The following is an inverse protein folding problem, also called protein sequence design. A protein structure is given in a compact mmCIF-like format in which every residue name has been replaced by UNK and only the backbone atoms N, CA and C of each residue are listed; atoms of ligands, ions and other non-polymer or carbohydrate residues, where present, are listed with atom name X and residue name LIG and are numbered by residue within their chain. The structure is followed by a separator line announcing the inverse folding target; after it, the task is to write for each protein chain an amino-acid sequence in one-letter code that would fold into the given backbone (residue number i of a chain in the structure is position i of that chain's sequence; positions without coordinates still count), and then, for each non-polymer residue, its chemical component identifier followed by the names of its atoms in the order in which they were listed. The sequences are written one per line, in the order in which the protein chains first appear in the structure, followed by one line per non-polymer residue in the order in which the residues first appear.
data_IF_297967687910
#
_entry.id   IF_297967687910
#
_cell.length_a   1.000
_cell.length_b   1.000
_cell.length_c   1.000
_cell.angle_alpha   90.00
_cell.angle_beta   90.00
_cell.angle_gamma   90.00
#
_symmetry.space_group_name_H-M   'P 1'
#
loop_
_entity.id
_entity.type
_entity.pdbx_description
1 polymer ?
#
# COMPACT_ATOMS: atom_id res chain seq x y z
N UNK A 1 -20.51 21.02 71.20
CA UNK A 1 -20.24 21.71 69.40
C UNK A 1 -19.07 21.15 69.07
N UNK A 2 -18.79 19.46 68.47
CA UNK A 2 -19.30 19.01 66.89
C UNK A 2 -18.04 20.19 66.00
N UNK A 3 -17.18 20.04 65.53
CA UNK A 3 -16.52 18.55 64.63
C UNK A 3 -15.44 18.26 64.51
N UNK A 4 -14.83 17.42 64.45
CA UNK A 4 -14.91 15.74 63.70
C UNK A 4 -14.15 16.65 62.32
N UNK A 5 -13.53 15.76 61.80
CA UNK A 5 -12.90 15.11 60.50
C UNK A 5 -11.98 16.35 60.00
N UNK A 6 -10.42 16.05 60.28
CA UNK A 6 -9.48 16.69 58.90
C UNK A 6 -8.69 15.28 58.59
N UNK A 7 -9.68 14.27 57.72
CA UNK A 7 -8.75 13.25 56.89
C UNK A 7 -9.27 13.36 55.95
N UNK A 8 -8.46 12.80 54.91
CA UNK A 8 -8.33 12.67 53.43
C UNK A 8 -8.76 13.31 51.98
N UNK A 9 -8.06 14.01 51.88
CA UNK A 9 -8.26 14.48 50.32
C UNK A 9 -6.85 14.01 49.72
N UNK A 10 -6.14 12.95 50.07
CA UNK A 10 -5.31 12.42 49.40
C UNK A 10 -6.06 11.83 47.75
N UNK A 11 -6.59 12.76 46.53
CA UNK A 11 -7.27 11.72 45.54
C UNK A 11 -6.02 11.18 44.49
N UNK A 12 -6.56 9.68 44.84
CA UNK A 12 -5.63 9.19 44.01
C UNK A 12 -5.50 9.58 42.24
N UNK A 13 -4.33 10.20 42.11
CA UNK A 13 -3.93 9.90 40.82
C UNK A 13 -3.34 8.56 40.51
N UNK A 14 -4.84 8.11 39.87
CA UNK A 14 -4.22 6.45 39.31
C UNK A 14 -3.68 6.66 37.90
N UNK A 15 -2.90 6.67 37.50
CA UNK A 15 -1.92 6.51 36.56
C UNK A 15 -2.96 5.87 35.32
N UNK A 16 -2.94 5.86 34.17
CA UNK A 16 -3.67 5.49 33.28
C UNK A 16 -2.70 4.93 32.21
N UNK A 17 -2.66 3.81 32.54
CA UNK A 17 -1.45 3.07 31.93
C UNK A 17 -2.13 3.45 30.37
N UNK A 18 -1.04 3.59 29.63
CA UNK A 18 -1.51 3.66 28.07
C UNK A 18 -1.52 2.44 27.31
N UNK A 19 -2.26 2.30 27.24
CA UNK A 19 -2.36 1.02 26.60
C UNK A 19 -1.69 0.92 25.61
N UNK A 20 -0.79 -0.47 24.79
CA UNK A 20 -0.36 -0.26 23.88
C UNK A 20 -1.56 -1.70 23.08
N UNK A 21 -1.51 -1.37 21.70
CA UNK A 21 -1.98 -2.31 21.11
C UNK A 21 -1.47 -3.21 20.35
N UNK A 22 -1.69 -4.20 20.18
CA UNK A 22 -0.81 -5.50 19.14
C UNK A 22 -1.30 -4.96 17.68
N UNK A 23 -0.11 -5.29 17.42
CA UNK A 23 0.01 -4.81 15.83
C UNK A 23 0.74 -6.11 14.79
N UNK A 24 0.83 -5.47 13.62
CA UNK A 24 1.75 -6.35 13.11
C UNK A 24 2.17 -5.78 11.94
N UNK A 25 3.34 -5.89 11.41
CA UNK A 25 4.40 -5.03 10.63
C UNK A 25 4.25 -6.07 9.28
N UNK A 26 3.54 -5.24 8.02
CA UNK A 26 2.92 -6.06 6.40
C UNK A 26 4.27 -6.08 5.76
N UNK A 27 5.31 -5.13 5.62
CA UNK A 27 6.65 -5.15 4.86
C UNK A 27 7.42 -5.27 6.28
N UNK A 28 8.98 -5.60 5.20
CA UNK A 28 10.37 -5.29 6.50
C UNK A 28 10.59 -3.72 6.70
N UNK A 29 10.15 -3.28 7.71
CA UNK A 29 10.59 -1.23 7.79
C UNK A 29 11.68 -1.37 8.92
N UNK A 30 12.33 0.18 8.88
CA UNK A 30 13.24 -0.04 9.89
C UNK A 30 12.20 0.82 11.25
N UNK A 31 12.91 0.34 12.52
CA UNK A 31 11.99 0.82 14.03
C UNK A 31 13.68 2.08 13.95
N UNK A 32 12.75 3.54 14.33
CA UNK A 32 13.40 4.46 13.76
C UNK A 32 13.11 5.43 15.31
N UNK A 33 14.18 6.46 15.91
CA UNK A 33 14.57 7.21 17.36
C UNK A 33 13.37 8.58 16.86
N UNK A 34 12.71 8.69 16.05
CA UNK A 34 11.99 9.63 16.07
C UNK A 34 10.82 9.89 14.78
N UNK A 35 9.63 10.49 14.72
CA UNK A 35 8.70 10.24 13.60
C UNK A 35 9.18 10.60 11.76
N UNK A 36 10.24 10.04 11.12
CA UNK A 36 10.73 10.34 9.96
C UNK A 36 11.36 9.95 9.80
N UNK A 37 11.85 10.09 8.12
CA UNK A 37 12.85 8.66 7.33
C UNK A 37 14.16 9.15 7.68
N UNK A 38 14.40 10.54 8.60
CA UNK A 38 16.06 11.07 8.77
C UNK A 38 16.14 10.68 10.01
N UNK A 39 15.36 10.23 10.76
CA UNK A 39 15.84 9.91 12.41
C UNK A 39 16.87 8.39 11.78
N UNK A 40 17.77 8.37 13.01
CA UNK A 40 18.07 7.19 12.87
C UNK A 40 17.68 5.57 13.15
N UNK A 41 17.83 4.93 12.66
CA UNK A 41 17.58 3.36 12.69
C UNK A 41 18.00 2.78 14.16
N UNK A 42 16.87 2.46 15.14
CA UNK A 42 16.89 1.62 15.96
C UNK A 42 17.05 0.67 16.14
N UNK A 43 16.35 -0.04 14.94
CA UNK A 43 16.47 -1.54 14.71
C UNK A 43 15.65 -2.23 13.38
N UNK A 44 15.82 -2.65 13.37
CA UNK A 44 15.21 -3.10 11.30
C UNK A 44 14.07 -4.54 12.00
N UNK A 45 13.02 -4.32 11.70
CA UNK A 45 11.98 -4.85 11.92
C UNK A 45 11.10 -5.87 10.62
N UNK A 46 11.38 -7.44 10.59
CA UNK A 46 10.94 -8.32 9.39
C UNK A 46 9.23 -7.91 9.60
N UNK A 47 8.75 -8.08 8.19
CA UNK A 47 7.65 -8.31 7.56
C UNK A 47 6.90 -9.78 8.24
N UNK A 48 5.64 -9.44 8.68
CA UNK A 48 4.96 -10.78 9.73
C UNK A 48 5.50 -10.07 10.84
N UNK A 49 6.34 -9.74 11.61
CA UNK A 49 6.78 -9.67 13.05
C UNK A 49 5.34 -8.76 13.63
N UNK A 50 5.59 -9.22 15.15
CA UNK A 50 4.24 -8.52 16.04
C UNK A 50 4.94 -7.19 16.83
N UNK A 51 3.92 -6.23 17.02
CA UNK A 51 4.39 -5.05 17.82
C UNK A 51 3.61 -4.64 18.82
N UNK A 52 3.80 -4.09 19.82
CA UNK A 52 3.36 -2.93 20.25
C UNK A 52 2.93 -1.85 20.66
N UNK A 53 1.79 -1.05 19.54
CA UNK A 53 1.44 0.50 18.83
C UNK A 53 0.86 0.89 20.20
N UNK A 54 1.74 1.83 20.69
CA UNK A 54 1.25 2.44 21.97
C UNK A 54 0.45 4.01 21.39
N UNK A 55 0.72 4.21 20.38
CA UNK A 55 0.00 5.63 19.56
C UNK A 55 0.39 6.22 18.21
N UNK A 56 0.05 6.85 18.10
CA UNK A 56 0.20 7.42 16.23
C UNK A 56 0.93 8.92 16.63
N UNK A 57 1.52 9.70 15.88
CA UNK A 57 1.55 11.23 16.06
C UNK A 57 0.45 12.02 15.06
N UNK A 58 -0.07 13.17 15.93
CA UNK A 58 -0.94 13.35 14.82
C UNK A 58 -0.82 13.60 13.45
N UNK A 59 -2.18 13.07 12.77
CA UNK A 59 -1.60 13.03 11.25
C UNK A 59 -1.52 11.41 10.84
N UNK A 60 -1.39 10.71 12.03
CA UNK A 60 -1.50 9.44 11.59
C UNK A 60 -0.28 8.72 10.92
N UNK A 61 1.03 9.29 10.22
CA UNK A 61 1.90 8.67 9.79
C UNK A 61 3.41 7.88 10.28
N UNK A 62 2.77 8.29 11.23
CA UNK A 62 3.78 7.75 12.43
C UNK A 62 3.26 7.41 13.32
N UNK A 63 3.61 5.88 13.80
CA UNK A 63 3.22 5.14 14.98
C UNK A 63 4.44 4.99 16.10
N UNK A 64 4.62 5.64 17.82
CA UNK A 64 5.03 4.54 18.25
C UNK A 64 4.79 3.56 18.99
N UNK A 65 5.95 2.55 18.72
CA UNK A 65 5.77 1.18 18.67
C UNK A 65 7.10 0.64 19.71
N UNK A 66 6.29 -0.47 20.23
CA UNK A 66 8.25 -1.25 20.87
C UNK A 66 7.69 -2.29 19.88
N UNK A 67 9.20 -3.39 19.94
CA UNK A 67 9.80 -4.62 18.90
C UNK A 67 10.21 -4.77 19.60
N UNK A 68 10.52 -6.16 20.63
CA UNK A 68 11.90 -6.85 21.05
C UNK A 68 11.87 -5.94 22.31
N UNK A 69 12.94 -5.85 22.36
CA UNK A 69 13.29 -4.65 23.75
C UNK A 69 13.38 -3.44 24.05
N UNK A 70 13.21 -3.12 22.30
CA UNK A 70 13.18 -1.65 21.80
C UNK A 70 12.34 -0.86 21.73
N UNK A 71 12.09 0.29 22.01
CA UNK A 71 11.03 1.14 21.99
C UNK A 71 11.16 2.27 20.70
N UNK A 72 10.60 2.66 19.93
CA UNK A 72 10.96 3.43 18.78
C UNK A 72 9.77 4.02 17.29
N UNK A 73 9.78 4.62 16.05
CA UNK A 73 8.94 4.64 15.61
C UNK A 73 8.85 4.20 14.25
N UNK A 74 7.80 3.52 13.49
CA UNK A 74 7.57 3.61 12.58
C UNK A 74 6.28 3.85 11.49
N UNK A 75 6.76 3.72 10.43
CA UNK A 75 5.50 4.43 9.43
C UNK A 75 3.95 3.71 9.46
N UNK A 76 2.95 4.24 9.97
CA UNK A 76 1.35 3.48 9.92
C UNK A 76 1.65 3.00 8.45
N UNK A 77 1.99 3.03 7.19
CA UNK A 77 1.60 2.73 6.32
C UNK A 77 2.05 1.38 6.21
N UNK A 78 2.55 0.43 7.08
CA UNK A 78 3.55 -0.70 7.12
C UNK A 78 2.85 -1.42 8.63
N UNK A 79 1.69 -1.05 9.05
CA UNK A 79 1.05 -1.61 10.47
C UNK A 79 -0.28 -2.37 9.96
N UNK A 80 -0.46 -3.06 10.91
CA UNK A 80 -2.02 -3.33 10.91
C UNK A 80 -1.73 -3.50 12.95
N UNK A 81 -3.14 -2.93 12.53
CA UNK A 81 -3.52 -2.87 14.27
C UNK A 81 -4.28 -3.84 14.24
N UNK A 82 -4.92 -4.13 15.79
CA UNK A 82 -5.56 -5.82 16.24
C UNK A 82 -6.40 -4.25 16.65
N UNK A 83 -7.98 -4.47 16.31
CA UNK A 83 -9.16 -3.70 16.53
C UNK A 83 -10.08 -5.12 16.45
N UNK A 84 -11.35 -4.98 17.57
CA UNK A 84 -12.35 -5.98 17.62
C UNK A 84 -12.24 -7.76 17.34
N UNK A 85 -10.87 -7.89 17.63
CA UNK A 85 -10.16 -9.48 17.83
C UNK A 85 -9.66 -9.25 16.12
N UNK A 86 -9.70 -8.48 15.37
CA UNK A 86 -9.26 -8.98 14.17
C UNK A 86 -7.95 -7.51 13.65
N UNK A 87 -7.07 -8.05 13.20
CA UNK A 87 -6.25 -7.21 12.29
C UNK A 87 -6.34 -6.60 11.29
N UNK A 88 -6.36 -5.61 11.16
CA UNK A 88 -6.68 -4.45 10.08
C UNK A 88 -5.74 -3.26 9.64
N UNK A 89 -5.87 -3.20 8.24
CA UNK A 89 -4.60 -1.72 7.53
C UNK A 89 -4.86 -0.83 8.43
N UNK A 90 -4.29 -0.22 9.16
CA UNK A 90 -4.10 0.55 10.01
C UNK A 90 -4.34 2.03 9.53
N UNK A 91 -3.71 2.44 8.12
CA UNK A 91 -4.39 4.00 7.52
C UNK A 91 -5.68 3.65 6.49
N UNK A 92 -5.90 2.35 6.63
CA UNK A 92 -7.37 2.67 6.18
C UNK A 92 -8.56 2.51 7.56
N UNK A 93 -8.26 3.16 8.57
CA UNK A 93 -9.53 2.67 9.66
C UNK A 93 -8.69 3.74 10.82
N UNK A 94 -7.55 4.91 10.81
CA UNK A 94 -7.25 5.31 11.84
C UNK A 94 -8.13 6.61 12.16
N UNK A 95 -9.02 7.08 11.22
CA UNK A 95 -10.23 7.53 11.84
C UNK A 95 -11.79 6.72 11.83
N UNK A 96 -11.62 5.77 12.09
CA UNK A 96 -12.57 5.47 12.75
C UNK A 96 -12.22 4.61 14.30
N UNK A 97 -11.08 3.78 14.07
CA UNK A 97 -10.29 3.40 15.64
C UNK A 97 -9.75 4.77 16.31
N UNK A 98 -10.06 5.34 17.57
CA UNK A 98 -9.66 5.83 18.13
C UNK A 98 -8.05 5.16 18.98
N UNK A 99 -7.15 5.41 17.89
CA UNK A 99 -5.53 5.05 18.24
C UNK A 99 -5.29 6.04 18.72
N UNK A 100 -4.70 6.26 19.89
CA UNK A 100 -4.14 6.97 20.73
C UNK A 100 -3.50 7.61 19.99
N UNK A 101 -3.45 8.99 20.19
CA UNK A 101 -2.66 10.41 19.52
C UNK A 101 -1.31 10.77 20.99
N UNK A 102 0.14 10.17 19.99
CA UNK A 102 1.34 10.80 21.07
C UNK A 102 1.95 11.14 20.62
N UNK A 103 2.27 12.40 21.54
CA UNK A 103 3.52 13.66 20.99
C UNK A 103 4.76 12.87 20.97
N UNK A 104 5.53 13.77 20.01
CA UNK A 104 6.75 13.74 20.05
C UNK A 104 7.52 14.66 20.50
N UNK A 105 8.32 14.66 21.78
CA UNK A 105 9.26 15.23 22.08
C UNK A 105 10.80 14.73 22.20
N UNK A 106 11.29 15.05 21.47
CA UNK A 106 12.87 14.74 20.86
C UNK A 106 13.60 14.91 22.59
N UNK A 107 13.70 15.44 23.13
CA UNK A 107 14.71 15.67 24.64
C UNK A 107 13.84 14.34 25.62
N UNK A 108 12.66 14.16 25.72
CA UNK A 108 12.64 13.27 26.82
C UNK A 108 12.28 12.26 26.31
N UNK A 109 11.92 12.10 25.02
CA UNK A 109 11.65 10.65 24.74
C UNK A 109 13.15 9.84 24.31
N UNK A 110 13.91 10.62 24.05
CA UNK A 110 15.55 10.22 23.74
C UNK A 110 16.59 9.98 25.27
N UNK A 111 15.90 10.76 26.05
CA UNK A 111 16.53 10.20 27.42
C UNK A 111 16.04 8.89 27.78
N UNK A 112 14.64 8.72 27.98
CA UNK A 112 13.56 7.27 28.11
C UNK A 112 14.95 6.23 27.78
N UNK A 113 14.55 6.54 26.65
CA UNK A 113 15.29 4.71 25.26
C UNK A 113 16.33 5.19 25.14
N UNK A 114 17.08 6.01 24.80
CA UNK A 114 18.22 5.84 23.80
C UNK A 114 19.56 6.90 24.76
N UNK A 115 19.60 6.65 25.87
CA UNK A 115 20.84 7.50 26.78
C UNK A 115 22.35 6.69 26.17
N UNK A 116 22.14 5.53 25.78
CA UNK A 116 23.53 4.64 25.11
C UNK A 116 23.49 4.51 23.97
N UNK A 117 22.85 5.20 22.80
CA UNK A 117 22.61 5.26 21.85
C UNK A 117 24.08 6.10 21.11
N UNK A 118 25.11 6.17 20.12
CA UNK A 118 25.92 6.49 19.25
C UNK A 118 25.26 8.27 19.09
N UNK A 119 23.89 8.19 18.31
CA UNK A 119 23.84 9.28 17.84
C UNK A 119 22.74 10.16 18.68
N UNK A 120 22.74 9.84 20.42
CA UNK A 120 22.46 10.59 21.30
C UNK A 120 22.91 11.75 21.56
N UNK A 121 24.33 11.67 21.59
CA UNK A 121 25.35 12.98 21.79
C UNK A 121 24.62 14.38 21.01
N UNK A 122 24.37 13.99 20.03
CA UNK A 122 23.88 15.16 18.91
C UNK A 122 22.45 15.34 19.28
N UNK A 123 21.98 15.61 20.83
CA UNK A 123 20.96 16.13 20.62
C UNK A 123 20.57 17.42 20.38
N UNK A 124 21.53 18.38 19.94
CA UNK A 124 21.07 19.98 19.20
C UNK A 124 20.53 19.95 17.40
N UNK A 125 21.58 18.97 17.08
CA UNK A 125 21.53 18.59 15.57
C UNK A 125 19.95 17.77 15.76
N UNK A 126 20.02 16.81 16.14
CA UNK A 126 18.14 16.31 16.21
C UNK A 126 16.97 17.02 16.28
N UNK A 127 16.85 18.21 17.46
CA UNK A 127 16.52 19.11 18.12
C UNK A 127 16.03 20.09 16.64
N UNK A 128 16.70 20.89 15.98
CA UNK A 128 16.86 21.16 14.81
C UNK A 128 16.43 20.76 13.66
N UNK A 129 16.74 19.33 13.51
CA UNK A 129 16.17 18.69 12.50
C UNK A 129 14.55 18.55 12.46
N UNK A 130 14.39 17.99 13.72
CA UNK A 130 12.74 17.34 13.89
C UNK A 130 11.62 18.97 14.15
N UNK A 131 12.54 20.24 14.04
CA UNK A 131 11.53 21.80 14.38
C UNK A 131 11.35 21.68 12.79
N UNK A 132 12.55 21.32 12.31
CA UNK A 132 12.50 21.92 10.55
C UNK A 132 11.41 20.73 9.97
N UNK A 133 11.49 19.58 10.14
CA UNK A 133 11.13 18.47 9.30
C UNK A 133 9.13 18.02 9.89
N UNK A 134 8.70 18.40 10.78
CA UNK A 134 7.91 18.18 11.89
C UNK A 134 6.54 18.11 10.86
N UNK A 135 6.68 19.11 10.25
CA UNK A 135 5.65 19.21 9.37
C UNK A 135 5.32 18.14 8.19
N UNK A 136 6.34 17.49 8.03
CA UNK A 136 6.30 16.27 7.00
C UNK A 136 6.01 15.19 7.47
N UNK A 137 6.62 15.15 8.79
CA UNK A 137 6.14 13.83 9.77
C UNK A 137 4.54 13.54 10.01
N UNK A 138 3.68 14.96 10.27
CA UNK A 138 2.40 14.95 10.16
C UNK A 138 1.79 14.61 8.79
N UNK A 139 2.59 14.58 7.83
CA UNK A 139 1.35 14.42 6.63
C UNK A 139 1.59 12.78 5.95
N UNK A 140 0.29 12.23 6.30
CA UNK A 140 0.71 10.80 5.80
C UNK A 140 0.73 10.84 4.11
N UNK A 141 1.72 10.64 3.70
CA UNK A 141 1.95 9.83 2.50
C UNK A 141 1.88 8.63 1.84
N UNK A 142 0.91 7.76 1.39
CA UNK A 142 0.58 6.30 1.11
C UNK A 142 1.51 5.67 0.13
N UNK A 143 2.32 5.07 -0.14
CA UNK A 143 3.13 4.62 -1.13
C UNK A 143 1.72 3.55 -1.50
N UNK A 144 1.39 3.20 -2.68
CA UNK A 144 0.57 2.13 -3.19
C UNK A 144 0.89 1.04 -3.72
N UNK A 145 2.30 1.02 -3.12
CA UNK A 145 2.57 -0.66 -2.95
C UNK A 145 2.28 -1.41 -1.61
N UNK A 146 2.92 -0.23 -0.95
CA UNK A 146 2.52 -0.79 0.59
C UNK A 146 1.30 -0.71 1.08
N UNK A 147 0.38 0.13 0.59
CA UNK A 147 -1.28 0.10 0.44
C UNK A 147 -1.85 -0.98 -0.18
N UNK A 148 -1.27 -1.74 -1.64
CA UNK A 148 -1.82 -2.93 -1.70
C UNK A 148 -1.22 -4.02 -0.78
N UNK A 149 -0.61 -4.39 -0.34
CA UNK A 149 0.10 -5.21 0.34
C UNK A 149 -0.30 -5.80 1.80
N UNK A 150 -0.48 -4.17 2.39
CA UNK A 150 -1.08 -4.08 4.18
C UNK A 150 -2.77 -4.74 3.59
N UNK A 151 -3.30 -3.85 2.54
CA UNK A 151 -4.72 -4.10 2.15
C UNK A 151 -5.20 -5.50 1.90
N UNK A 152 -3.87 -6.07 1.64
CA UNK A 152 -3.94 -8.27 1.10
C UNK A 152 -4.08 -8.62 1.92
N UNK A 153 -2.78 -8.38 2.95
CA UNK A 153 -2.43 -8.86 4.24
C UNK A 153 -4.25 -8.93 5.58
N UNK A 154 -4.55 -7.81 5.36
CA UNK A 154 -5.83 -7.84 6.41
C UNK A 154 -6.98 -9.03 5.82
N UNK A 155 -6.72 -8.90 4.73
CA UNK A 155 -8.23 -9.78 3.65
C UNK A 155 -7.83 -10.83 3.88
N UNK A 156 -7.16 -11.27 3.80
CA UNK A 156 -6.11 -12.83 3.96
C UNK A 156 -6.23 -13.27 5.39
N UNK A 157 -5.81 -12.27 6.39
CA UNK A 157 -5.99 -12.75 7.11
C UNK A 157 -7.85 -12.58 7.85
N UNK A 158 -8.80 -11.96 7.38
CA UNK A 158 -10.28 -12.16 7.78
C UNK A 158 -10.81 -13.68 6.75
N UNK A 159 -10.26 -13.84 5.89
CA UNK A 159 -10.70 -15.44 5.34
C UNK A 159 -9.78 -16.28 6.15
N UNK A 160 -8.81 -16.47 6.85
CA UNK A 160 -8.50 -16.94 7.50
C UNK A 160 -9.00 -17.57 8.76
N UNK A 161 -9.60 -16.37 9.42
CA UNK A 161 -10.83 -15.94 10.78
C UNK A 161 -11.66 -16.54 10.26
N UNK A 162 -12.28 -16.55 9.14
CA UNK A 162 -14.18 -16.93 8.30
C UNK A 162 -13.66 -18.72 8.36
N UNK A 163 -12.91 -19.32 7.66
CA UNK A 163 -12.07 -20.74 6.99
C UNK A 163 -11.90 -20.97 8.96
N UNK A 164 -11.89 -20.51 9.78
CA UNK A 164 -11.34 -21.16 10.84
C UNK A 164 -12.75 -21.19 12.09
N UNK A 165 -13.73 -20.25 11.40
CA UNK A 165 -15.17 -20.61 11.67
C UNK A 165 -16.02 -21.44 10.92
N UNK A 166 -15.77 -21.97 10.31
CA UNK A 166 -16.46 -22.49 9.44
C UNK A 166 -16.61 -24.05 9.57
N UNK A 167 -17.31 -23.88 11.61
CA UNK A 167 -17.88 -25.54 11.48
C UNK A 167 -18.66 -24.99 12.66
N UNK A 168 -19.34 -23.71 12.87
CA UNK A 168 -20.28 -22.70 13.95
C UNK A 168 -21.57 -23.64 12.53
N UNK A 169 -22.43 -24.73 12.55
CA UNK A 169 -23.41 -24.80 12.25
C UNK A 169 -24.51 -23.69 13.19
N UNK A 170 -25.58 -23.64 12.56
CA UNK A 170 -26.79 -23.37 13.40
C UNK A 170 -27.44 -21.73 13.41
N UNK A 171 -28.61 -21.84 12.49
CA UNK A 171 -29.80 -20.94 12.74
C UNK A 171 -29.83 -20.66 14.39
N UNK A 172 -29.64 -19.57 14.68
CA UNK A 172 -30.05 -19.13 15.68
C UNK A 172 -30.30 -17.76 16.10
N UNK A 173 -31.80 -17.55 15.92
CA UNK A 173 -32.40 -16.39 15.61
C UNK A 173 -32.57 -16.42 17.72
N UNK A 174 -31.54 -15.30 17.84
CA UNK A 174 -32.05 -14.58 19.52
C UNK A 174 -32.74 -13.10 19.23
N UNK A 175 -34.18 -13.08 19.40
CA UNK A 175 -34.43 -11.99 19.97
C UNK A 175 -34.59 -11.12 21.03
N UNK A 176 -33.92 -10.05 21.33
CA UNK A 176 -34.29 -9.38 22.87
C UNK A 176 -32.95 -7.65 22.72
N UNK A 177 -33.95 -7.13 23.35
CA UNK A 177 -34.24 -5.89 22.98
C UNK A 177 -32.91 -4.50 23.71
N UNK A 178 -33.40 -3.85 22.91
CA UNK A 178 -32.93 -2.63 22.94
C UNK A 178 -31.67 -1.74 24.18
N UNK A 179 -31.03 -0.88 23.59
CA UNK A 179 -30.56 0.04 24.01
C UNK A 179 -29.17 0.53 23.62
N UNK A 180 -28.71 1.71 23.22
CA UNK A 180 -27.96 2.28 22.73
C UNK A 180 -26.69 2.02 21.65
N UNK A 181 -26.38 1.49 20.61
CA UNK A 181 -25.12 2.75 20.13
C UNK A 181 -25.59 2.78 18.31
N UNK A 182 -26.36 4.14 17.80
CA UNK A 182 -26.47 4.10 16.33
C UNK A 182 -25.18 4.57 15.97
N UNK A 183 -24.83 3.19 14.76
CA UNK A 183 -24.11 3.36 13.79
C UNK A 183 -23.03 2.27 13.60
N UNK A 184 -23.96 1.32 13.18
CA UNK A 184 -23.38 0.43 12.28
C UNK A 184 -23.26 -0.01 10.85
N UNK A 185 -24.28 1.12 9.87
CA UNK A 185 -25.25 0.84 8.81
C UNK A 185 -23.82 1.82 7.80
N UNK A 186 -22.87 2.59 8.31
CA UNK A 186 -22.14 3.42 7.51
C UNK A 186 -20.83 2.78 6.41
N UNK A 187 -20.42 1.85 7.99
CA UNK A 187 -19.31 0.94 7.50
C UNK A 187 -19.89 -0.18 6.49
N UNK A 188 -20.87 -0.80 6.20
CA UNK A 188 -21.23 -1.92 5.97
C UNK A 188 -21.93 -1.32 4.22
N UNK A 189 -22.25 0.04 4.61
CA UNK A 189 -23.13 1.04 3.13
C UNK A 189 -21.19 1.12 2.24
N UNK A 190 -20.62 1.58 2.99
CA UNK A 190 -19.53 1.82 2.20
C UNK A 190 -19.17 -0.02 1.80
N UNK A 191 -19.02 -0.68 2.42
CA UNK A 191 -18.74 -2.08 1.81
C UNK A 191 -19.11 -2.67 1.02
N UNK A 192 -20.86 -2.23 0.96
CA UNK A 192 -21.36 -2.32 -0.20
C UNK A 192 -21.62 -1.46 -1.33
N UNK A 193 -21.13 -0.64 -1.19
CA UNK A 193 -21.09 0.73 -2.45
C UNK A 193 -19.64 0.67 -3.26
N UNK A 194 -18.43 0.24 -2.51
CA UNK A 194 -17.33 -0.21 -2.91
C UNK A 194 -17.24 -1.67 -3.83
N UNK A 195 -17.63 -2.60 -3.32
CA UNK A 195 -17.97 -3.56 -3.72
C UNK A 195 -19.26 -3.27 -5.52
N UNK A 196 -19.67 -2.64 -5.27
CA UNK A 196 -21.10 -2.31 -5.91
C UNK A 196 -20.03 -1.40 -7.44
N UNK A 197 -19.22 -0.72 -7.02
CA UNK A 197 -18.34 -0.19 -7.80
C UNK A 197 -17.14 -0.69 -8.70
N UNK A 198 -16.78 -1.92 -7.80
CA UNK A 198 -15.94 -2.81 -8.52
C UNK A 198 -16.37 -3.96 -9.22
N UNK A 199 -17.62 -4.16 -9.40
CA UNK A 199 -18.35 -5.08 -10.10
C UNK A 199 -19.18 -4.17 -11.36
N UNK A 200 -19.26 -2.90 -11.44
CA UNK A 200 -19.13 -2.24 -12.28
C UNK A 200 -18.04 -1.64 -13.48
N UNK A 201 -17.16 -1.93 -12.22
CA UNK A 201 -15.37 -1.53 -13.56
C UNK A 201 -15.08 -2.71 -13.62
N UNK A 202 -15.20 -4.07 -13.34
CA UNK A 202 -15.24 -5.32 -13.94
C UNK A 202 -15.91 -5.70 -15.36
N UNK A 203 -17.53 -5.58 -14.84
CA UNK A 203 -18.30 -5.04 -16.35
C UNK A 203 -17.99 -4.38 -17.32
N UNK A 204 -17.26 -2.74 -17.09
CA UNK A 204 -16.83 -1.93 -18.10
C UNK A 204 -15.84 -2.32 -18.33
N UNK A 205 -14.81 -2.51 -17.62
CA UNK A 205 -13.48 -3.81 -18.67
C UNK A 205 -13.77 -4.80 -19.48
N UNK A 206 -14.49 -5.56 -19.12
CA UNK A 206 -15.14 -7.05 -19.64
C UNK A 206 -15.83 -6.06 -21.27
N UNK A 207 -16.87 -5.56 -21.17
CA UNK A 207 -17.57 -4.62 -22.24
C UNK A 207 -16.18 -4.40 -23.53
N UNK A 208 -15.24 -3.37 -22.91
CA UNK A 208 -14.26 -2.48 -23.35
C UNK A 208 -13.46 -3.76 -24.06
N UNK A 209 -12.97 -5.15 -23.57
CA UNK A 209 -12.20 -5.91 -23.89
C UNK A 209 -13.15 -6.72 -25.16
N UNK A 210 -14.51 -7.39 -25.14
CA UNK A 210 -15.45 -7.79 -25.99
C UNK A 210 -15.46 -6.40 -26.94
N UNK A 211 -15.43 -5.25 -27.06
CA UNK A 211 -15.24 -4.29 -28.37
C UNK A 211 -14.32 -4.47 -28.71
N UNK A 212 -13.20 -4.74 -28.39
CA UNK A 212 -11.83 -4.88 -28.79
C UNK A 212 -11.54 -5.68 -29.62
N UNK A 213 -12.04 -7.05 -28.95
CA UNK A 213 -12.14 -8.25 -29.75
C UNK A 213 -12.94 -8.68 -31.38
N UNK A 214 -14.36 -7.91 -31.18
CA UNK A 214 -14.71 -7.77 -32.09
C UNK A 214 -14.35 -6.72 -32.86
N UNK A 215 -14.12 -5.59 -32.59
CA UNK A 215 -13.37 -4.77 -33.70
C UNK A 215 -12.14 -5.27 -34.65
N UNK A 216 -11.04 -6.15 -34.09
CA UNK A 216 -10.16 -7.19 -34.48
C UNK A 216 -10.37 -8.31 -35.34
N UNK A 217 -11.57 -8.67 -34.93
CA UNK A 217 -12.10 -9.85 -35.74
C UNK A 217 -12.71 -9.14 -36.84
N UNK A 218 -13.34 -7.69 -36.90
CA UNK A 218 -13.72 -7.20 -38.22
C UNK A 218 -12.73 -7.05 -38.84
N UNK A 219 -11.31 -6.22 -38.61
CA UNK A 219 -10.11 -6.04 -39.37
C UNK A 219 -9.61 -7.32 -39.77
N UNK A 220 -9.30 -8.65 -39.05
CA UNK A 220 -9.38 -9.81 -39.69
C UNK A 220 -10.05 -10.07 -40.94
N UNK A 221 -10.82 -10.08 -40.81
CA UNK A 221 -12.02 -10.43 -41.96
C UNK A 221 -12.07 -9.44 -43.19
N UNK A 222 -11.81 -8.32 -43.11
CA UNK A 222 -11.81 -6.85 -44.09
C UNK A 222 -10.53 -7.87 -45.27
N UNK A 223 -9.19 -8.06 -43.75
CA UNK A 223 -8.25 -7.96 -44.51
C UNK A 223 -7.75 -9.12 -45.08
N UNK A 224 -8.43 -10.40 -44.69
CA UNK A 224 -9.29 -11.83 -45.49
C UNK A 224 -9.46 -11.51 -46.96
N UNK A 225 -10.87 -10.28 -46.76
CA UNK A 225 -11.33 -10.34 -48.24
C UNK A 225 -10.47 -9.60 -49.10
N UNK A 226 -9.54 -8.46 -49.20
CA UNK A 226 -8.99 -8.14 -49.59
C UNK A 226 -7.28 -8.88 -50.22
N UNK A 227 -6.98 -9.82 -49.70
CA UNK A 227 -6.42 -10.68 -50.18
C UNK A 227 -7.21 -11.37 -51.06
N UNK A 228 -8.17 -12.55 -50.94
CA UNK A 228 -9.17 -12.77 -51.61
C UNK A 228 -9.44 -11.75 -52.91
N UNK A 229 -9.80 -10.90 -53.14
CA UNK A 229 -9.83 -10.23 -53.87
C UNK A 229 -8.72 -10.11 -55.21
N UNK A 230 -7.30 -9.85 -54.10
CA UNK A 230 -5.90 -9.46 -55.23
C UNK A 230 -5.97 -11.33 -55.37
N UNK A 231 -5.97 -12.33 -54.89
CA UNK A 231 -5.92 -13.40 -55.36
C UNK A 231 -6.34 -13.35 -56.74
N UNK A 232 -8.27 -13.12 -56.53
CA UNK A 232 -8.99 -13.40 -57.33
C UNK A 232 -8.63 -12.43 -59.37
N UNK A 233 -7.80 -11.36 -58.90
CA UNK A 233 -7.39 -10.42 -60.10
C UNK A 233 -6.28 -10.76 -60.24
N UNK A 234 -5.16 -11.21 -59.58
CA UNK A 234 -3.89 -12.32 -60.04
C UNK A 234 -4.31 -12.97 -61.36
N UNK A 235 -5.21 -14.15 -60.79
CA UNK A 235 -5.49 -15.15 -61.64
C UNK A 235 -6.43 -14.57 -62.51
N UNK A 236 -7.19 -13.39 -63.35
CA UNK A 236 -7.46 -13.10 -63.82
C UNK A 236 -6.31 -12.55 -65.38
N UNK A 237 -6.02 -11.99 -64.11
CA UNK A 237 -4.66 -11.02 -65.11
C UNK A 237 -3.37 -12.27 -65.61
N UNK A 238 -3.06 -13.71 -64.97
CA UNK A 238 -2.80 -14.66 -65.27
C UNK A 238 -3.01 -15.25 -66.69
N UNK A 239 -4.49 -15.25 -66.59
CA UNK A 239 -5.59 -15.70 -67.57
C UNK A 239 -5.94 -14.84 -69.24
N UNK A 240 -5.29 -13.53 -68.91
CA UNK A 240 -5.63 -12.41 -69.96
C UNK A 240 -4.08 -12.09 -70.48
N UNK A 241 -2.69 -12.87 -70.24
CA UNK A 241 -1.54 -12.27 -70.75
C UNK A 241 -1.59 -13.08 -72.16
N UNK A 242 -1.59 -11.84 -72.93
CA UNK A 242 -1.04 -12.74 -74.44
C UNK A 242 0.21 -12.51 -74.50
N UNK A 243 0.67 -13.28 -75.39
CA UNK A 243 2.21 -13.33 -75.82
C UNK A 243 2.47 -12.77 -76.89
N UNK A 244 3.80 -12.04 -76.04
CA UNK A 244 4.38 -10.75 -76.33
C UNK A 244 5.74 -10.70 -76.34
N UNK A 245 6.45 -11.74 -77.29
CA UNK A 245 8.18 -11.11 -77.83
C UNK A 245 8.76 -10.43 -76.84
N UNK A 246 10.11 -11.06 -76.65
CA UNK A 246 11.39 -10.57 -76.14
C UNK A 246 12.15 -9.41 -77.10
N UNK A 247 12.98 -8.40 -76.22
CA UNK A 247 14.22 -7.81 -76.35
C UNK A 247 14.03 -6.54 -76.04
N UNK A 248 14.82 -5.78 -75.74
CA UNK A 248 15.89 -4.82 -75.43
C UNK A 248 16.63 -4.99 -74.08
N UNK A 249 18.21 -5.18 -73.67
CA UNK A 249 18.52 -4.42 -72.74
C UNK A 249 19.60 -3.44 -73.38
N UNK A 250 20.45 -2.22 -72.17
CA UNK A 250 21.29 -2.59 -71.82
C UNK A 250 21.58 -2.19 -70.82
N UNK A 251 22.98 -2.68 -70.17
CA UNK A 251 24.46 -2.33 -69.42
C UNK A 251 24.54 -2.28 -68.19
N UNK A 252 25.66 -2.51 -67.50
CA UNK A 252 26.19 -2.93 -66.29
C UNK A 252 26.97 -1.89 -65.79
N UNK A 253 27.21 -1.53 -64.46
CA UNK A 253 28.11 -0.86 -63.63
C UNK A 253 28.18 -1.19 -62.62
N UNK A 254 29.70 -1.15 -62.79
CA UNK A 254 30.34 -2.18 -61.50
C UNK A 254 30.17 -1.27 -59.97
N UNK A 255 30.81 -2.11 -58.74
CA UNK A 255 30.54 -1.15 -57.21
C UNK A 255 31.88 -1.04 -57.12
N UNK A 256 32.17 0.13 -55.86
CA UNK A 256 33.04 0.57 -55.85
C UNK A 256 33.43 0.22 -54.30
N UNK A 257 34.86 0.55 -53.40
CA UNK A 257 35.52 -0.05 -52.91
C UNK A 257 35.15 0.35 -50.95
N UNK A 258 35.49 -0.19 -50.06
CA UNK A 258 35.17 0.19 -48.78
C UNK A 258 36.61 0.99 -47.79
N UNK A 259 36.95 1.27 -47.30
CA UNK A 259 38.02 1.91 -46.61
C UNK A 259 38.04 1.52 -44.80
N UNK A 260 38.80 0.89 -44.39
CA UNK A 260 39.40 0.05 -42.92
C UNK A 260 38.95 1.40 -41.88
N UNK A 261 39.04 1.24 -40.46
CA UNK A 261 38.88 1.59 -39.29
C UNK A 261 40.60 1.68 -38.89
N UNK A 262 40.97 3.15 -38.21
CA UNK A 262 42.53 2.91 -37.50
C UNK A 262 42.48 2.62 -36.00
N UNK A 263 43.04 1.97 -35.17
CA UNK A 263 43.14 1.85 -33.80
C UNK A 263 44.20 2.78 -33.29
N UNK A 264 44.30 3.01 -32.58
CA UNK A 264 45.21 4.50 -31.80
C UNK A 264 45.30 3.96 -30.10
N UNK A 265 46.77 3.37 -29.93
CA UNK A 265 47.62 3.41 -28.88
C UNK A 265 47.91 4.22 -27.59
N UNK A 266 47.72 3.95 -26.20
CA UNK A 266 48.05 4.51 -25.17
C UNK A 266 49.27 4.74 -25.12
N UNK A 267 49.93 5.98 -24.21
CA UNK A 267 51.55 5.30 -23.22
C UNK A 267 51.08 5.70 -21.83
#
# INVERSE_FOLDING_TARGET
MRLKSVLLAALLLVPTAALAAPGIVTVSTGLRAGPGTGFPLVDRIPGGARVNIHGCLRGNAWCDVSFSDDRGWVSSQYLEYLYRNHYVYLPDYVDEIDVPVVPFVLTSYWSSYYAGRPWYRRHAYWNSYWTSHQRFATRMTLDPRAARIGRAATHDAAVALERSGVRARGNVAVTGPDTAVARPNAAIAKRNAVVTIDRTRAARSERIANERAAVQSRSAREAQARMMHDRAASRAAVRAQPMTRAHEAPRAAAPAARPATPHVAQP
#
